data_IF_973538221227
#
_entry.id   IF_973538221227
#
_cell.length_a   1.000
_cell.length_b   1.000
_cell.length_c   1.000
_cell.angle_alpha   90.00
_cell.angle_beta   90.00
_cell.angle_gamma   90.00
#
_symmetry.space_group_name_H-M   'P 1'
#
loop_
_entity.id
_entity.type
_entity.pdbx_description
1 polymer ?
#
# COMPACT_ATOMS: atom_id res chain seq x y z
N UNK A 1 2.05 20.28 25.01
CA UNK A 1 1.78 18.92 25.28
C UNK A 1 2.24 19.06 23.41
N UNK A 2 3.28 17.99 22.82
CA UNK A 2 3.53 18.19 21.77
C UNK A 2 2.49 17.10 20.57
N UNK A 3 1.36 17.81 20.17
CA UNK A 3 0.41 17.46 18.81
C UNK A 3 0.95 16.94 17.97
N UNK A 4 1.07 15.48 18.30
CA UNK A 4 2.11 14.61 17.76
C UNK A 4 1.44 14.32 16.26
N UNK A 5 2.31 14.37 15.08
CA UNK A 5 1.29 13.95 13.51
C UNK A 5 0.71 12.88 13.95
N UNK A 6 -0.59 12.68 13.39
CA UNK A 6 -1.02 11.50 12.56
C UNK A 6 -1.09 10.25 11.97
N UNK A 7 -1.15 9.12 12.84
CA UNK A 7 -0.18 7.73 12.40
C UNK A 7 -2.05 7.73 11.60
N UNK A 8 -1.35 6.58 10.30
CA UNK A 8 -2.44 5.83 9.81
C UNK A 8 -1.95 4.52 8.93
N UNK A 9 -2.71 3.53 9.41
CA UNK A 9 -2.42 2.26 8.89
C UNK A 9 -3.07 1.63 7.74
N UNK A 10 -2.33 1.35 6.55
CA UNK A 10 -3.12 1.06 5.54
C UNK A 10 -2.58 -0.46 5.72
N UNK A 11 -3.96 -1.15 5.43
CA UNK A 11 -3.49 -2.52 4.80
C UNK A 11 -3.91 -3.29 3.90
N UNK A 12 -2.95 -4.09 2.81
CA UNK A 12 -3.48 -4.38 1.26
C UNK A 12 -3.37 -5.93 2.14
N UNK A 13 -4.86 -6.70 1.74
CA UNK A 13 -5.30 -7.88 1.52
C UNK A 13 -5.48 -8.61 0.14
N UNK A 14 -4.72 -9.89 -0.09
CA UNK A 14 -5.33 -10.76 -1.04
C UNK A 14 -6.56 -11.67 -0.24
N UNK A 15 -8.01 -11.49 -0.55
CA UNK A 15 -8.62 -12.45 0.24
C UNK A 15 -9.32 -12.83 -0.80
N UNK A 16 -8.45 -13.54 -1.93
CA UNK A 16 -8.63 -14.99 -2.51
C UNK A 16 -8.89 -15.96 -1.82
N UNK A 17 -9.90 -17.40 -1.89
CA UNK A 17 -10.46 -18.20 -1.43
C UNK A 17 -10.02 -19.62 -1.85
N UNK A 18 -8.89 -19.61 -2.99
CA UNK A 18 -8.62 -19.78 -4.10
C UNK A 18 -7.15 -20.40 -4.05
N UNK A 19 -6.67 -21.55 -3.99
CA UNK A 19 -5.47 -21.91 -3.80
C UNK A 19 -4.54 -21.49 -5.48
N UNK A 20 -5.23 -20.99 -5.99
CA UNK A 20 -4.26 -20.50 -7.72
C UNK A 20 -4.53 -18.83 -7.61
N UNK A 21 -4.90 -18.17 -6.91
CA UNK A 21 -4.76 -16.82 -6.61
C UNK A 21 -3.82 -15.95 -6.36
N UNK A 22 -2.66 -15.89 -6.98
CA UNK A 22 -1.40 -15.10 -6.75
C UNK A 22 -1.77 -13.55 -7.41
N UNK A 23 -1.22 -12.52 -6.48
CA UNK A 23 -1.86 -11.32 -7.33
C UNK A 23 -0.37 -10.21 -7.17
N UNK A 24 0.11 -10.27 -7.62
CA UNK A 24 1.42 -8.76 -8.17
C UNK A 24 1.35 -7.86 -8.79
N UNK A 25 2.41 -7.23 -9.26
CA UNK A 25 2.24 -6.04 -9.15
C UNK A 25 1.03 -5.10 -8.83
N UNK A 26 1.05 -5.03 -7.54
CA UNK A 26 -0.42 -4.21 -7.23
C UNK A 26 0.24 -2.52 -6.75
N UNK A 27 -0.88 -2.00 -7.64
CA UNK A 27 -0.80 -0.32 -7.78
C UNK A 27 -1.82 0.67 -7.00
N UNK A 28 -1.45 1.05 -6.36
CA UNK A 28 -2.27 1.90 -5.49
C UNK A 28 -2.42 3.32 -6.20
N UNK A 29 -3.69 3.49 -6.46
CA UNK A 29 -3.95 5.27 -6.33
C UNK A 29 -4.15 5.93 -5.26
N UNK A 30 -2.60 6.97 -4.77
CA UNK A 30 -2.09 7.41 -4.08
C UNK A 30 -2.27 9.16 -3.88
N UNK A 31 -2.80 9.82 -5.14
CA UNK A 31 -2.63 11.10 -5.43
C UNK A 31 -1.25 11.60 -5.49
N UNK A 32 -1.31 12.27 -4.19
CA UNK A 32 -0.24 13.70 -3.45
C UNK A 32 0.09 12.92 -2.67
N UNK A 33 0.70 11.58 -2.18
CA UNK A 33 1.07 10.91 -1.03
C UNK A 33 2.37 11.29 -0.45
N UNK A 34 2.16 11.75 0.74
CA UNK A 34 3.30 12.25 1.54
C UNK A 34 3.35 11.85 2.78
N UNK A 35 4.36 11.41 3.78
CA UNK A 35 4.46 11.43 5.09
C UNK A 35 6.19 12.01 5.78
N UNK A 36 5.65 12.20 6.13
CA UNK A 36 5.96 13.17 7.91
C UNK A 36 7.29 11.53 8.54
N UNK A 37 6.98 10.76 7.96
CA UNK A 37 8.20 9.79 8.73
C UNK A 37 8.19 8.53 7.22
N UNK A 38 9.32 8.28 7.74
CA UNK A 38 10.20 7.38 6.02
C UNK A 38 9.10 5.97 6.37
N UNK A 39 8.95 5.44 5.00
CA UNK A 39 8.30 4.10 4.59
C UNK A 39 9.12 3.47 4.55
N UNK A 40 9.39 1.95 4.61
CA UNK A 40 10.27 1.12 3.71
C UNK A 40 10.11 1.30 2.17
N UNK A 41 10.51 1.62 1.29
CA UNK A 41 10.04 1.46 -0.41
C UNK A 41 10.22 -0.04 -1.39
N UNK A 42 10.41 -1.06 -0.30
CA UNK A 42 10.09 -2.34 0.00
C UNK A 42 8.91 -2.86 -0.05
N UNK A 43 8.24 -2.43 0.95
CA UNK A 43 7.03 -2.40 1.19
C UNK A 43 6.08 -1.90 0.54
N UNK A 44 6.13 -0.26 0.30
CA UNK A 44 5.48 0.66 -0.18
C UNK A 44 6.13 2.13 -0.83
N UNK A 45 5.91 2.22 -2.25
CA UNK A 45 6.29 3.52 -2.39
C UNK A 45 5.75 4.29 -3.47
N UNK A 46 5.33 5.61 -3.68
CA UNK A 46 5.36 6.28 -4.99
C UNK A 46 6.16 6.33 -6.00
N UNK A 47 5.57 5.86 -7.46
CA UNK A 47 6.25 5.73 -8.63
C UNK A 47 5.97 6.98 -9.04
N UNK A 48 5.36 7.66 -9.43
CA UNK A 48 5.00 9.03 -10.18
C UNK A 48 3.66 9.94 -9.45
N UNK A 49 3.04 10.87 -9.88
CA UNK A 49 1.88 10.98 -9.73
C UNK A 49 0.83 10.15 -9.49
N UNK A 50 -0.18 9.54 -8.62
CA UNK A 50 -1.22 9.28 -7.84
C UNK A 50 -0.83 7.74 -8.55
N UNK A 51 0.61 6.99 -8.46
CA UNK A 51 0.79 5.84 -8.78
C UNK A 51 1.58 5.23 -7.84
N UNK A 52 1.48 4.28 -7.02
CA UNK A 52 1.98 3.54 -5.73
C UNK A 52 2.14 2.77 -5.72
N UNK A 53 3.66 2.38 -5.59
CA UNK A 53 3.30 0.56 -5.54
C UNK A 53 3.29 -0.32 -4.29
N UNK A 54 2.69 -1.47 -4.34
CA UNK A 54 2.97 -2.41 -2.86
C UNK A 54 3.79 -3.37 -3.41
N UNK A 55 4.56 -3.54 -1.94
CA UNK A 55 5.57 -5.07 -1.97
C UNK A 55 6.36 -5.18 -3.48
N UNK A 56 6.86 -3.96 -4.02
CA UNK A 56 7.73 -3.88 -4.30
C UNK A 56 7.40 -5.06 -5.93
N UNK A 57 6.70 -5.31 -6.27
CA UNK A 57 5.55 -5.62 -7.11
C UNK A 57 5.34 -7.57 -6.95
N UNK A 58 6.35 -7.50 -6.08
CA UNK A 58 5.68 -9.03 -5.18
C UNK A 58 5.05 -9.68 -5.15
N UNK A 59 4.75 -10.90 -5.97
CA UNK A 59 3.63 -11.87 -5.25
C UNK A 59 2.81 -11.71 -4.00
N UNK A 60 1.83 -11.37 -3.91
CA UNK A 60 1.03 -11.41 -2.40
C UNK A 60 -0.22 -12.83 -2.92
N UNK A 61 0.34 -13.71 -2.13
CA UNK A 61 -0.48 -15.00 -2.05
C UNK A 61 -2.10 -15.24 -1.27
N UNK A 62 -3.22 -16.08 -1.54
CA UNK A 62 -3.76 -15.85 -0.87
C UNK A 62 -3.86 -16.13 0.82
N UNK A 63 -4.57 -15.11 1.19
CA UNK A 63 -4.99 -14.71 2.37
C UNK A 63 -3.17 -13.73 3.32
N UNK A 64 -2.91 -13.60 2.34
CA UNK A 64 -1.39 -12.93 2.75
C UNK A 64 -1.97 -11.68 2.91
N UNK A 65 -1.01 -10.38 3.77
CA UNK A 65 -1.53 -9.38 4.04
C UNK A 65 0.11 -8.39 4.26
N UNK A 66 -0.11 -7.29 3.64
CA UNK A 66 1.04 -6.27 3.71
C UNK A 66 0.36 -5.08 4.51
N UNK A 67 1.28 -4.67 5.32
CA UNK A 67 0.94 -3.29 6.10
C UNK A 67 1.96 -2.51 6.30
N UNK A 68 1.61 -1.10 6.61
CA UNK A 68 2.38 -0.47 6.53
C UNK A 68 1.48 1.18 6.94
N UNK A 69 2.39 1.63 7.91
CA UNK A 69 1.79 2.97 8.40
C UNK A 69 2.87 4.43 7.86
N UNK A 70 1.75 5.46 7.74
CA UNK A 70 1.93 6.43 7.28
C UNK A 70 1.80 7.80 8.38
N UNK A 71 2.76 8.52 8.86
CA UNK A 71 2.27 9.50 9.18
C UNK A 71 2.05 10.85 8.73
N UNK A 72 0.61 11.66 8.68
CA UNK A 72 0.48 13.00 7.87
C UNK A 72 -0.60 13.98 8.46
N UNK A 73 -0.82 14.89 8.17
CA UNK A 73 -1.87 15.85 9.04
C UNK A 73 -3.47 15.31 8.71
N UNK A 74 -3.36 14.35 7.25
CA UNK A 74 -4.72 13.58 6.88
C UNK A 74 -4.63 12.16 6.31
N UNK A 75 -5.83 11.56 6.12
CA UNK A 75 -6.00 10.51 5.77
C UNK A 75 -5.75 10.49 4.24
N UNK A 76 -4.99 9.80 3.35
CA UNK A 76 -4.74 9.35 2.04
C UNK A 76 -6.03 8.61 2.07
N UNK A 77 -7.21 8.73 0.91
CA UNK A 77 -7.76 7.81 0.22
C UNK A 77 -6.88 6.79 -0.62
N UNK A 78 -6.90 5.83 -0.24
CA UNK A 78 -5.73 4.35 -1.03
C UNK A 78 -7.26 3.65 -2.13
N UNK A 79 -6.98 3.50 -3.35
CA UNK A 79 -7.43 2.43 -3.78
C UNK A 79 -6.79 1.69 -5.00
N UNK A 80 -7.02 0.14 -5.10
CA UNK A 80 -6.36 -0.49 -5.94
C UNK A 80 -6.84 0.34 -7.64
N UNK A 81 -5.29 0.49 -8.26
CA UNK A 81 -6.10 0.95 -9.73
C UNK A 81 -5.41 0.15 -10.96
N UNK A 82 -4.49 -1.44 -10.43
CA UNK A 82 -4.29 -2.22 -10.87
C UNK A 82 -3.64 -3.48 -10.59
N UNK A 83 -3.72 -4.77 -10.75
CA UNK A 83 -2.69 -5.89 -10.51
C UNK A 83 -2.73 -6.68 -11.31
N UNK A 84 -2.00 -7.54 -11.30
CA UNK A 84 -1.75 -8.45 -11.90
C UNK A 84 -1.72 -10.26 -11.87
N UNK A 85 -2.47 -11.08 -11.69
CA UNK A 85 -3.28 -12.43 -11.45
C UNK A 85 -2.00 -13.27 -12.21
N UNK A 86 -1.68 -14.55 -11.25
CA UNK A 86 -1.31 -15.58 -11.84
C UNK A 86 -1.97 -16.97 -11.04
#
# INVERSE_FOLDING_TARGET
>A
MPNGIPTYTVEVQNICVSGKCTIANIHLNCGWFSSARLINPSVFRRLTYNDCLVNNGQPLGPGQTITFSYANTYAYPMAVSSVACF
#
